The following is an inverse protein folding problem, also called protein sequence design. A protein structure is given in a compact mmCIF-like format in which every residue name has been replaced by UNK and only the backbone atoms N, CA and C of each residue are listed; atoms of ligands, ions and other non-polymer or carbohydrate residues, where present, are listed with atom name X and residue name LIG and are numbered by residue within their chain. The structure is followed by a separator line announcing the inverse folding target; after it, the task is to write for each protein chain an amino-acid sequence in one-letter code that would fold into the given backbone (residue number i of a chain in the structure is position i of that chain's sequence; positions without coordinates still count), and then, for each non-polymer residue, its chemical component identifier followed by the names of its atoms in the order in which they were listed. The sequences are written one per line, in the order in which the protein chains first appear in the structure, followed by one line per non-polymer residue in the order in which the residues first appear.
data_IF_679615885221
#
_entry.id   IF_679615885221
#
_cell.length_a   1.000
_cell.length_b   1.000
_cell.length_c   1.000
_cell.angle_alpha   90.00
_cell.angle_beta   90.00
_cell.angle_gamma   90.00
#
_symmetry.space_group_name_H-M   'P 1'
#
loop_
_entity.id
_entity.type
_entity.pdbx_description
1 polymer ?
#
# COMPACT_ATOMS: atom_id res chain seq x y z
N UNK A 1 8.56 4.08 13.71
CA UNK A 1 7.80 5.03 13.23
C UNK A 1 6.32 4.29 12.18
N UNK A 2 5.03 4.92 12.56
CA UNK A 2 3.65 4.59 12.03
C UNK A 2 3.58 5.56 11.13
N UNK A 3 3.82 5.80 9.77
CA UNK A 3 3.36 6.70 9.10
C UNK A 3 2.68 6.14 8.20
N UNK A 4 1.15 7.07 8.49
CA UNK A 4 0.22 6.22 7.53
C UNK A 4 0.17 7.04 6.69
N UNK A 5 0.64 6.58 5.34
CA UNK A 5 0.78 7.22 3.97
C UNK A 5 -0.58 6.79 3.01
N UNK A 6 -0.93 8.41 2.13
CA UNK A 6 -2.18 8.29 1.33
C UNK A 6 -1.65 7.22 0.36
N UNK A 7 -3.00 6.63 -0.68
CA UNK A 7 -2.66 5.95 -1.54
C UNK A 7 -1.55 6.86 -2.57
N UNK A 8 -1.82 7.95 -3.08
CA UNK A 8 -1.11 8.72 -3.82
C UNK A 8 0.64 8.93 -3.14
N UNK A 9 1.05 8.73 -2.29
CA UNK A 9 2.34 8.96 -1.65
C UNK A 9 2.49 7.63 -1.76
N UNK A 10 1.71 6.32 -1.83
CA UNK A 10 2.17 5.45 -1.85
C UNK A 10 2.58 5.36 -3.43
N UNK A 11 1.69 5.41 -4.53
CA UNK A 11 1.71 5.54 -5.93
C UNK A 11 3.06 6.19 -6.13
N UNK A 12 3.48 7.57 -5.70
CA UNK A 12 4.35 8.89 -6.18
C UNK A 12 5.84 7.88 -5.40
N UNK A 13 5.50 6.93 -4.58
CA UNK A 13 7.25 6.23 -3.35
C UNK A 13 7.19 5.07 -4.27
N UNK A 14 5.82 4.22 -4.46
CA UNK A 14 6.25 2.79 -4.67
C UNK A 14 5.45 2.64 -6.19
N UNK A 15 6.12 3.08 -7.57
CA UNK A 15 5.63 3.10 -8.55
C UNK A 15 5.22 1.60 -9.18
N UNK A 16 4.66 1.23 -9.51
CA UNK A 16 4.10 0.25 -10.38
C UNK A 16 4.69 -1.19 -9.28
N UNK A 17 5.12 -0.77 -7.68
CA UNK A 17 5.19 -1.87 -6.73
C UNK A 17 3.58 -2.46 -6.05
N UNK A 18 3.96 -3.78 -5.56
CA UNK A 18 2.67 -3.89 -4.85
C UNK A 18 3.29 -4.03 -3.38
N UNK A 19 1.75 -3.30 -2.81
CA UNK A 19 1.74 -2.31 -1.42
C UNK A 19 0.69 -3.16 -1.06
N UNK A 20 1.59 -3.86 0.89
CA UNK A 20 0.67 -4.42 1.54
C UNK A 20 0.33 -3.07 2.67
N UNK A 21 -0.67 -2.89 3.00
CA UNK A 21 -1.35 -1.65 4.18
C UNK A 21 -2.05 -2.31 5.26
N UNK A 22 -1.51 -2.14 6.36
CA UNK A 22 -2.11 -2.63 7.81
C UNK A 22 -2.92 -1.46 7.47
N UNK A 23 -4.28 -1.82 8.62
CA UNK A 23 -5.20 -0.69 8.51
C UNK A 23 -5.79 0.79 7.86
N UNK A 24 -6.13 0.11 6.15
CA UNK A 24 -6.60 0.66 5.49
C UNK A 24 -7.51 1.66 6.11
N UNK A 25 -7.98 2.77 5.22
CA UNK A 25 -8.69 3.55 5.25
C UNK A 25 -9.57 3.91 4.42
N UNK A 26 -10.75 2.88 4.34
CA UNK A 26 -11.44 3.22 3.35
C UNK A 26 -12.20 3.89 2.68
N UNK A 27 -13.03 4.80 2.01
CA UNK A 27 -13.90 5.66 1.74
C UNK A 27 -15.35 4.66 1.87
N UNK A 28 -16.74 5.79 1.72
CA UNK A 28 -17.97 4.73 1.50
C UNK A 28 -18.02 4.23 0.01
N UNK A 29 -16.79 4.09 -0.81
CA UNK A 29 -17.49 3.44 -1.99
C UNK A 29 -16.21 2.06 -1.52
N UNK A 30 -15.79 1.48 -0.37
CA UNK A 30 -14.55 0.58 -0.10
C UNK A 30 -13.58 0.82 -0.68
N UNK A 31 -13.32 1.80 -1.10
CA UNK A 31 -11.88 2.32 -2.01
C UNK A 31 -10.93 2.77 -0.96
N UNK A 32 -9.54 2.15 -0.90
CA UNK A 32 -8.51 2.58 0.18
C UNK A 32 -7.87 3.98 0.22
N UNK A 33 -8.13 4.53 0.76
CA UNK A 33 -7.21 5.82 0.49
C UNK A 33 -6.04 6.28 1.24
N UNK A 34 -5.92 5.34 2.54
CA UNK A 34 -4.55 5.79 3.11
C UNK A 34 -4.30 4.26 4.00
N UNK A 35 -3.06 4.28 4.42
CA UNK A 35 -2.76 2.84 5.12
C UNK A 35 -1.67 2.86 5.91
N UNK A 36 -0.83 2.14 6.43
CA UNK A 36 0.57 2.14 7.12
C UNK A 36 1.25 1.18 6.15
N UNK A 37 2.02 1.09 5.24
CA UNK A 37 2.73 0.32 4.69
C UNK A 37 3.82 -0.66 5.29
N UNK A 38 3.22 -1.71 5.26
CA UNK A 38 4.17 -2.92 5.95
C UNK A 38 4.82 -3.62 5.44
N UNK A 39 4.78 -3.97 3.80
CA UNK A 39 5.24 -4.57 2.69
C UNK A 39 5.04 -3.88 1.72
N UNK A 40 6.51 -3.95 0.44
CA UNK A 40 6.14 -3.59 -0.85
C UNK A 40 7.00 -4.34 -0.99
N UNK A 41 6.65 -4.60 -2.41
CA UNK A 41 7.28 -5.64 -3.61
C UNK A 41 7.40 -5.85 -4.86
N UNK A 42 8.70 -5.06 -5.33
CA UNK A 42 8.42 -5.28 -7.27
C UNK A 42 8.13 -6.21 -8.14
N UNK A 43 8.08 -7.06 -7.26
CA UNK A 43 7.29 -8.09 -8.15
C UNK A 43 6.41 -8.95 -7.37
N UNK A 44 5.30 -9.30 -7.94
CA UNK A 44 3.99 -9.81 -7.65
C UNK A 44 4.57 -11.76 -7.41
N UNK A 45 5.23 -11.98 -8.18
CA UNK A 45 5.67 -13.58 -8.12
C UNK A 45 6.70 -13.93 -7.37
N UNK A 46 7.28 -13.11 -6.48
CA UNK A 46 8.08 -13.47 -5.23
C UNK A 46 7.76 -13.76 -3.68
N UNK A 47 5.93 -13.92 -4.22
CA UNK A 47 5.09 -14.39 -2.89
C UNK A 47 4.71 -15.95 -2.93
N UNK A 48 5.52 -16.78 -3.45
CA UNK A 48 4.92 -18.29 -3.68
C UNK A 48 6.43 -19.16 -4.19
N UNK A 49 7.45 -18.72 -3.38
CA UNK A 49 8.95 -19.61 -3.25
C UNK A 49 8.87 -20.23 -2.27
#
# INVERSE_FOLDING_TARGET
MDDVMTVTQIEVQFESEWVLLENPQNNEALEVQSGRVIWHSKDREEVWG
#
